data_IF_981407655749
#
_entry.id   IF_981407655749
#
_cell.length_a   1.000
_cell.length_b   1.000
_cell.length_c   1.000
_cell.angle_alpha   90.00
_cell.angle_beta   90.00
_cell.angle_gamma   90.00
#
_symmetry.space_group_name_H-M   'P 1'
#
loop_
_entity.id
_entity.type
_entity.pdbx_description
1 polymer ?
#
# COMPACT_ATOMS: atom_id res chain seq x y z
N UNK A 1 -15.73 28.75 8.11
CA UNK A 1 -15.56 27.18 8.40
C UNK A 1 -16.70 27.17 6.79
N UNK A 2 -16.27 25.93 5.80
CA UNK A 2 -17.06 26.06 4.57
C UNK A 2 -18.02 24.50 5.16
N UNK A 3 -19.38 25.29 4.20
CA UNK A 3 -20.52 24.81 4.81
C UNK A 3 -20.10 23.52 3.58
N UNK A 4 -19.77 22.92 2.61
CA UNK A 4 -19.75 21.48 1.95
C UNK A 4 -18.72 20.73 2.92
N UNK A 5 -17.84 20.77 3.62
CA UNK A 5 -17.27 19.68 4.77
C UNK A 5 -18.33 19.62 5.89
N UNK A 6 -18.76 20.50 6.02
CA UNK A 6 -19.86 19.70 7.19
C UNK A 6 -21.30 18.84 6.50
N UNK A 7 -21.73 19.28 5.52
CA UNK A 7 -22.61 17.83 5.09
C UNK A 7 -21.99 16.45 4.70
N UNK A 8 -20.79 16.78 4.17
CA UNK A 8 -20.21 15.00 3.83
C UNK A 8 -20.31 14.56 4.94
N UNK A 9 -19.80 15.26 6.38
CA UNK A 9 -19.84 14.50 7.74
C UNK A 9 -21.11 14.21 8.11
N UNK A 10 -22.36 14.87 8.00
CA UNK A 10 -23.33 14.49 8.34
C UNK A 10 -23.73 13.27 7.60
N UNK A 11 -23.52 13.20 6.24
CA UNK A 11 -24.07 12.49 5.78
C UNK A 11 -23.46 10.67 5.25
N UNK A 12 -21.64 10.85 5.98
CA UNK A 12 -21.20 9.77 6.40
C UNK A 12 -22.07 9.15 8.29
N UNK A 13 -22.13 10.09 8.51
CA UNK A 13 -23.03 9.72 10.16
C UNK A 13 -24.09 8.73 9.82
N UNK A 14 -24.90 9.47 8.55
CA UNK A 14 -26.07 8.87 8.17
C UNK A 14 -26.48 8.03 7.94
N UNK A 15 -24.88 7.32 6.77
CA UNK A 15 -24.71 6.21 6.28
C UNK A 15 -24.19 4.95 7.73
N UNK A 16 -23.56 5.75 8.78
CA UNK A 16 -23.51 4.66 9.68
C UNK A 16 -24.57 4.20 10.67
N UNK A 17 -25.33 5.37 10.56
CA UNK A 17 -26.53 5.27 11.44
C UNK A 17 -27.31 3.77 10.72
N UNK A 18 -27.69 4.36 9.28
CA UNK A 18 -28.10 3.16 8.75
C UNK A 18 -27.87 1.65 8.39
N UNK A 19 -26.63 1.39 8.63
CA UNK A 19 -25.73 0.31 8.69
C UNK A 19 -25.95 0.18 10.18
N UNK A 20 -26.22 0.14 10.96
CA UNK A 20 -26.15 -0.20 12.50
C UNK A 20 -27.70 -1.46 12.38
N UNK A 21 -28.80 -0.87 11.64
CA UNK A 21 -29.47 -2.57 11.82
C UNK A 21 -28.97 -3.51 11.12
N UNK A 22 -28.28 -3.36 9.83
CA UNK A 22 -27.58 -5.07 9.39
C UNK A 22 -26.40 -5.15 10.42
N UNK A 23 -25.90 -4.41 10.88
CA UNK A 23 -25.14 -4.91 12.14
C UNK A 23 -25.91 -5.81 13.33
N UNK A 24 -26.64 -5.05 13.85
CA UNK A 24 -27.62 -5.77 14.81
C UNK A 24 -27.88 -7.25 14.49
N UNK A 25 -28.54 -7.09 13.38
CA UNK A 25 -29.19 -8.21 12.25
C UNK A 25 -28.39 -9.26 12.43
N UNK A 26 -27.25 -8.94 11.99
CA UNK A 26 -26.05 -9.97 11.78
C UNK A 26 -25.44 -10.84 13.29
N UNK A 27 -25.35 -9.76 14.22
CA UNK A 27 -24.94 -10.23 15.65
C UNK A 27 -26.07 -11.22 16.11
N UNK A 28 -27.30 -10.99 16.14
CA UNK A 28 -27.99 -11.56 16.79
C UNK A 28 -28.43 -12.64 16.05
N UNK A 29 -28.46 -12.86 14.97
CA UNK A 29 -28.28 -14.51 14.10
C UNK A 29 -27.27 -15.10 14.42
N UNK A 30 -26.34 -14.79 14.95
CA UNK A 30 -24.85 -15.06 14.72
C UNK A 30 -24.23 -16.00 13.89
N UNK A 31 -25.00 -15.37 12.58
CA UNK A 31 -23.97 -15.95 11.13
C UNK A 31 -23.06 -15.21 10.52
N UNK A 32 -21.74 -15.57 11.09
CA UNK A 32 -20.76 -15.41 10.16
C UNK A 32 -20.41 -16.13 9.24
N UNK A 33 -21.27 -15.99 8.03
CA UNK A 33 -21.29 -16.76 6.85
C UNK A 33 -20.01 -16.89 6.22
N UNK A 34 -19.61 -17.51 6.29
CA UNK A 34 -18.20 -18.06 5.20
C UNK A 34 -18.12 -17.47 4.01
N UNK A 35 -17.36 -16.26 4.34
CA UNK A 35 -17.36 -15.59 2.84
C UNK A 35 -15.75 -16.04 1.93
N UNK A 36 -15.57 -16.26 0.68
CA UNK A 36 -14.16 -16.01 0.38
C UNK A 36 -13.38 -14.61 0.70
N UNK A 37 -12.62 -14.74 1.16
CA UNK A 37 -12.24 -13.18 1.56
C UNK A 37 -10.74 -13.42 1.89
N UNK A 38 -10.06 -12.50 1.72
CA UNK A 38 -8.06 -12.60 1.14
C UNK A 38 -7.82 -11.50 1.33
N UNK A 39 -6.85 -11.32 2.41
CA UNK A 39 -6.03 -10.42 2.48
C UNK A 39 -4.68 -10.28 2.14
N UNK A 40 -4.29 -9.71 1.36
CA UNK A 40 -3.03 -8.98 0.59
C UNK A 40 -2.37 -8.20 1.10
N UNK A 41 -1.09 -7.70 1.83
CA UNK A 41 -0.27 -6.92 1.81
C UNK A 41 1.03 -6.67 0.88
N UNK A 42 0.79 -5.44 -0.10
CA UNK A 42 1.66 -5.02 -0.34
C UNK A 42 3.38 -4.27 0.69
N UNK A 43 3.86 -5.24 0.97
CA UNK A 43 5.16 -4.01 1.68
C UNK A 43 6.44 -3.74 0.81
N UNK A 44 6.44 -2.45 1.14
CA UNK A 44 6.73 -1.40 0.23
C UNK A 44 7.08 -0.32 0.57
N UNK A 45 7.35 0.70 -0.45
CA UNK A 45 8.54 2.54 0.04
C UNK A 45 7.93 3.21 -0.92
N UNK A 46 7.83 4.20 -0.34
CA UNK A 46 7.66 5.17 -1.42
C UNK A 46 8.81 5.08 -2.84
N UNK A 47 7.62 5.42 -3.73
CA UNK A 47 8.74 5.45 -4.95
C UNK A 47 9.22 4.51 -5.89
N UNK A 48 8.87 3.31 -5.03
CA UNK A 48 9.25 1.63 -5.39
C UNK A 48 8.06 1.04 -6.89
N UNK A 49 7.25 1.92 -7.16
CA UNK A 49 6.13 1.55 -7.94
C UNK A 49 4.79 0.86 -7.63
N UNK A 50 4.55 1.49 -6.43
CA UNK A 50 3.38 0.77 -5.64
C UNK A 50 1.62 1.37 -6.49
N UNK A 51 2.33 2.62 -7.33
CA UNK A 51 0.92 2.97 -8.32
C UNK A 51 0.80 1.95 -8.92
N UNK A 52 1.47 1.48 -10.07
CA UNK A 52 1.61 0.54 -10.70
C UNK A 52 1.32 -0.85 -10.67
N UNK A 53 1.89 -1.18 -9.25
CA UNK A 53 1.25 -2.48 -9.00
C UNK A 53 0.11 -2.29 -8.67
N UNK A 54 -0.72 -1.07 -7.81
CA UNK A 54 -1.87 -1.05 -6.94
C UNK A 54 -3.29 -1.13 -8.73
N UNK A 55 -2.45 -0.37 -9.93
CA UNK A 55 -3.30 -0.67 -11.09
C UNK A 55 -3.38 -1.95 -11.57
N UNK A 56 -2.48 -3.36 -11.35
CA UNK A 56 -2.64 -4.38 -12.00
C UNK A 56 -3.56 -5.04 -10.79
N UNK A 57 -3.14 -4.75 -9.51
CA UNK A 57 -4.16 -5.53 -8.53
C UNK A 57 -5.55 -4.52 -8.38
N UNK A 58 -6.34 -3.55 -8.90
CA UNK A 58 -7.56 -3.42 -8.94
C UNK A 58 -8.26 -3.50 -9.78
N UNK A 59 -9.28 -4.21 -9.51
CA UNK A 59 -10.88 -4.51 -10.04
C UNK A 59 -11.88 -5.23 -9.63
N UNK A 60 -12.59 -3.90 -8.81
CA UNK A 60 -13.64 -4.55 -7.96
C UNK A 60 -14.54 -5.32 -8.79
N UNK A 61 -14.75 -5.48 -10.20
CA UNK A 61 -16.08 -6.19 -10.40
C UNK A 61 -15.37 -7.63 -10.73
N UNK A 62 -14.25 -7.39 -10.61
CA UNK A 62 -13.39 -9.27 -10.73
C UNK A 62 -13.20 -9.59 -8.98
N UNK A 63 -13.62 -8.33 -8.30
CA UNK A 63 -13.27 -9.23 -6.58
C UNK A 63 -12.06 -8.47 -6.15
N UNK A 64 -10.82 -7.89 -6.74
CA UNK A 64 -9.80 -6.80 -6.12
C UNK A 64 -9.79 -5.78 -5.60
N UNK A 65 -9.83 -5.36 -4.72
CA UNK A 65 -10.41 -4.35 -4.10
C UNK A 65 -9.03 -3.46 -3.42
N UNK A 66 -8.23 -2.60 -3.97
CA UNK A 66 -7.37 -1.89 -4.01
C UNK A 66 -7.44 -0.70 -2.81
N UNK A 67 -7.21 -0.91 -1.80
CA UNK A 67 -7.49 0.17 -0.40
C UNK A 67 -5.91 1.48 -0.14
N UNK A 68 -4.75 0.94 -1.02
CA UNK A 68 -3.70 1.65 -1.21
C UNK A 68 -3.26 2.03 0.44
N UNK A 69 -2.61 3.46 0.36
CA UNK A 69 -2.23 3.56 1.96
C UNK A 69 -3.03 3.64 3.26
N UNK A 70 -4.09 2.14 3.27
CA UNK A 70 -5.39 2.68 4.14
C UNK A 70 -5.08 3.22 5.50
N UNK A 71 -3.71 2.67 6.21
CA UNK A 71 -4.37 3.03 7.84
C UNK A 71 -3.44 4.19 8.17
N UNK A 72 -2.64 4.82 6.93
CA UNK A 72 -2.34 6.11 6.90
C UNK A 72 -3.58 7.03 6.42
N UNK A 73 -5.07 6.79 6.29
CA UNK A 73 -5.67 7.43 5.81
C UNK A 73 -5.79 8.66 4.62
N UNK A 74 -4.99 8.18 3.55
CA UNK A 74 -4.47 9.17 2.51
C UNK A 74 -5.48 8.87 1.47
N UNK A 75 -6.02 7.51 1.19
CA UNK A 75 -7.32 7.40 0.28
C UNK A 75 -8.34 6.84 0.81
N UNK A 76 -9.61 7.30 -0.37
CA UNK A 76 -11.30 6.73 -0.02
C UNK A 76 -11.30 5.46 -0.84
N UNK A 77 -11.87 4.43 -0.34
CA UNK A 77 -12.31 3.44 -1.38
C UNK A 77 -13.87 3.10 -0.67
N UNK A 78 -14.53 3.07 -1.96
CA UNK A 78 -15.85 2.71 -1.71
C UNK A 78 -16.22 1.79 -1.19
N UNK A 79 -15.14 0.87 -0.71
CA UNK A 79 -16.09 -0.67 0.10
C UNK A 79 -15.49 -0.09 1.67
N UNK A 80 -15.18 0.86 1.80
CA UNK A 80 -14.70 1.58 3.57
C UNK A 80 -16.41 1.37 4.05
N UNK A 81 -17.51 1.87 3.24
CA UNK A 81 -18.71 1.93 3.51
C UNK A 81 -18.84 0.65 3.98
N UNK A 82 -18.94 -0.90 3.50
CA UNK A 82 -19.40 -2.04 3.73
C UNK A 82 -18.83 -2.13 4.78
N UNK A 83 -17.44 -1.72 5.26
CA UNK A 83 -17.15 -2.02 6.92
C UNK A 83 -18.10 -2.00 8.48
N UNK A 84 -18.69 -0.67 7.98
CA UNK A 84 -19.64 -0.37 8.64
C UNK A 84 -20.98 -1.34 9.23
N UNK A 85 -20.89 -2.46 8.15
CA UNK A 85 -22.02 -3.31 8.52
C UNK A 85 -21.65 -4.52 9.76
N UNK A 86 -19.49 -4.63 9.98
CA UNK A 86 -18.91 -5.42 10.76
C UNK A 86 -18.31 -4.40 11.49
N UNK A 87 -17.99 -3.51 11.46
CA UNK A 87 -17.30 -2.37 12.29
C UNK A 87 -18.37 -1.10 12.56
N UNK A 88 -18.88 -0.58 13.21
CA UNK A 88 -19.84 0.69 13.37
C UNK A 88 -19.35 1.86 13.25
N UNK A 89 -19.62 2.71 12.68
CA UNK A 89 -19.37 3.91 12.55
C UNK A 89 -17.69 4.02 12.72
N UNK A 90 -17.51 2.66 11.58
CA UNK A 90 -15.96 2.81 10.75
C UNK A 90 -15.53 4.04 9.79
N UNK A 91 -16.67 4.03 8.90
CA UNK A 91 -16.29 4.81 7.44
C UNK A 91 -16.72 6.40 8.10
N UNK A 92 -17.33 6.64 8.82
CA UNK A 92 -17.04 7.85 9.50
C UNK A 92 -16.05 8.41 10.37
N UNK A 93 -15.63 8.10 11.32
CA UNK A 93 -14.23 7.66 11.55
C UNK A 93 -13.04 7.87 10.97
N UNK A 94 -13.19 7.00 9.99
CA UNK A 94 -12.37 6.74 8.56
C UNK A 94 -12.02 8.15 8.32
N UNK A 95 -13.30 9.04 7.48
CA UNK A 95 -13.31 10.37 6.96
C UNK A 95 -12.88 11.40 8.16
N UNK A 96 -13.20 11.19 9.86
CA UNK A 96 -12.67 12.51 10.28
C UNK A 96 -11.26 12.18 10.49
N UNK A 97 -10.42 10.62 10.73
CA UNK A 97 -9.06 10.90 10.69
C UNK A 97 -8.33 11.46 9.36
N UNK A 98 -8.76 10.93 7.87
CA UNK A 98 -8.47 11.18 6.84
C UNK A 98 -8.69 12.84 6.72
N UNK A 99 -9.48 13.43 7.16
CA UNK A 99 -9.85 15.20 7.08
C UNK A 99 -8.43 15.58 8.43
N UNK A 100 -8.35 15.24 9.67
CA UNK A 100 -7.43 14.86 10.02
C UNK A 100 -6.34 15.74 9.74
N UNK A 101 -5.84 14.12 9.11
CA UNK A 101 -4.22 14.07 8.64
C UNK A 101 -4.09 14.87 7.23
N UNK A 102 -5.11 15.10 6.49
CA UNK A 102 -4.84 16.24 5.39
C UNK A 102 -4.37 17.71 5.90
N UNK A 103 -5.07 17.54 7.13
CA UNK A 103 -4.97 19.20 7.42
C UNK A 103 -4.16 19.49 7.95
N UNK A 104 -3.32 18.46 8.80
CA UNK A 104 -1.61 18.47 10.10
C UNK A 104 -0.82 17.33 9.62
N UNK A 105 -0.82 17.21 7.65
CA UNK A 105 0.24 16.23 7.54
C UNK A 105 1.45 16.12 7.79
N UNK A 106 1.89 15.43 8.89
CA UNK A 106 3.34 15.41 9.35
C UNK A 106 3.81 13.98 8.66
N UNK A 107 5.13 13.80 7.62
CA UNK A 107 5.75 13.15 7.64
C UNK A 107 5.92 12.02 9.10
N UNK A 108 5.91 10.85 9.54
CA UNK A 108 5.76 10.52 10.51
C UNK A 108 4.77 10.25 11.72
N UNK A 109 4.06 10.82 11.51
CA UNK A 109 2.95 10.85 12.77
C UNK A 109 1.62 9.69 12.41
N UNK A 110 1.47 8.33 12.45
CA UNK A 110 0.73 8.12 12.25
C UNK A 110 -0.30 6.95 13.12
N UNK A 111 0.45 6.96 14.44
CA UNK A 111 -0.36 6.52 15.16
C UNK A 111 -1.13 6.65 16.36
N UNK A 112 -1.90 8.14 16.06
CA UNK A 112 -2.62 8.46 16.74
C UNK A 112 -3.76 8.60 16.17
N UNK A 113 -4.70 7.03 15.70
CA UNK A 113 -5.64 7.08 15.47
C UNK A 113 -7.09 6.84 15.75
N UNK A 114 -8.26 6.81 16.04
CA UNK A 114 -9.10 6.21 16.47
C UNK A 114 -9.42 5.16 15.63
N UNK A 115 -9.10 4.61 14.80
CA UNK A 115 -9.38 2.94 14.24
C UNK A 115 -8.82 1.99 14.84
N UNK A 116 -9.06 0.79 15.08
CA UNK A 116 -8.56 -0.47 15.61
C UNK A 116 -7.97 -1.40 14.41
N UNK A 117 -6.51 -1.72 14.11
CA UNK A 117 -6.29 -1.84 12.88
C UNK A 117 -6.68 -3.79 12.66
N UNK A 118 -6.99 -4.70 13.73
CA UNK A 118 -7.29 -5.60 14.45
C UNK A 118 -8.65 -5.81 13.79
N UNK A 119 -9.41 -5.19 14.52
CA UNK A 119 -11.24 -4.81 14.44
C UNK A 119 -11.52 -4.71 12.79
N UNK A 120 -10.64 -3.69 11.85
CA UNK A 120 -10.67 -3.44 11.13
C UNK A 120 -10.44 -4.39 9.57
N UNK A 121 -9.27 -5.22 10.10
CA UNK A 121 -9.15 -6.78 9.38
C UNK A 121 -10.23 -7.60 9.53
N UNK A 122 -10.48 -7.94 10.82
CA UNK A 122 -11.44 -8.93 11.06
C UNK A 122 -12.74 -8.51 10.24
N UNK A 123 -13.09 -6.93 10.41
CA UNK A 123 -14.17 -6.62 9.35
C UNK A 123 -13.89 -6.60 7.49
N UNK A 124 -13.08 -6.50 7.42
CA UNK A 124 -12.53 -6.84 5.98
C UNK A 124 -12.49 -8.74 5.73
N UNK A 125 -12.03 -9.09 6.77
CA UNK A 125 -12.27 -10.59 6.27
C UNK A 125 -13.91 -11.39 6.15
N UNK A 126 -14.72 -10.55 6.98
CA UNK A 126 -16.20 -10.77 6.12
C UNK A 126 -16.43 -10.16 4.90
N UNK A 127 -16.05 -9.44 4.04
CA UNK A 127 -15.87 -9.13 2.91
C UNK A 127 -15.48 -9.72 1.75
N UNK A 128 -16.30 -10.26 1.04
CA UNK A 128 -15.75 -10.90 -0.22
C UNK A 128 -14.87 -10.68 -1.06
N UNK A 129 -13.75 -11.59 -1.54
CA UNK A 129 -13.21 -10.92 -2.29
C UNK A 129 -11.40 -10.24 -1.83
N UNK A 130 -10.43 -10.02 -2.85
CA UNK A 130 -9.12 -9.79 -2.43
C UNK A 130 -8.97 -8.39 -1.63
N UNK A 131 -8.27 -8.40 -0.76
CA UNK A 131 -8.57 -7.01 -0.13
C UNK A 131 -6.87 -6.45 0.06
N UNK A 132 -6.05 -5.69 -1.26
CA UNK A 132 -5.14 -5.35 -1.29
C UNK A 132 -4.60 -4.21 -0.43
N UNK A 133 -4.27 -3.86 0.23
CA UNK A 133 -3.41 -2.75 1.53
C UNK A 133 -1.87 -2.64 1.46
N UNK A 134 -1.32 -1.57 0.83
CA UNK A 134 -0.34 -1.07 1.13
C UNK A 134 0.31 -0.72 2.51
N UNK A 135 1.10 -0.99 2.62
CA UNK A 135 2.32 -0.47 4.10
C UNK A 135 3.89 -0.22 3.71
N UNK A 136 4.09 0.90 4.37
CA UNK A 136 5.35 1.24 4.10
C UNK A 136 6.21 1.11 5.73
N UNK A 137 7.15 1.79 5.70
CA UNK A 137 7.67 1.74 7.03
C UNK A 137 6.85 2.66 7.68
N UNK A 138 6.89 2.58 9.33
CA UNK A 138 6.01 3.79 9.86
C UNK A 138 4.92 3.70 9.65
N UNK A 139 4.02 3.58 8.71
CA UNK A 139 2.90 3.47 8.54
C UNK A 139 2.07 2.77 9.85
N UNK A 140 2.68 1.70 10.77
CA UNK A 140 2.18 1.27 11.79
C UNK A 140 3.55 0.72 12.25
N UNK A 141 3.22 0.27 13.88
CA UNK A 141 4.27 0.31 14.31
C UNK A 141 4.60 -0.98 14.57
N UNK A 142 5.89 -1.60 14.56
CA UNK A 142 6.65 -2.97 13.95
C UNK A 142 5.97 -4.14 15.20
N UNK A 143 5.46 -3.91 16.44
CA UNK A 143 4.75 -4.50 17.27
C UNK A 143 3.11 -5.00 16.79
N UNK A 144 2.31 -4.33 16.26
CA UNK A 144 0.99 -3.69 15.95
C UNK A 144 1.25 -4.65 13.96
N UNK A 145 2.15 -4.52 13.21
CA UNK A 145 2.46 -5.04 12.28
C UNK A 145 2.52 -6.44 12.01
N UNK A 146 3.50 -6.99 13.02
CA UNK A 146 3.85 -8.10 13.39
C UNK A 146 2.50 -9.33 14.04
N UNK A 147 1.69 -8.32 14.49
CA UNK A 147 0.76 -8.98 15.26
C UNK A 147 -0.50 -8.92 14.44
N UNK A 148 -0.94 -8.00 13.42
CA UNK A 148 -2.04 -8.30 12.12
C UNK A 148 -1.22 -9.32 11.24
N UNK A 149 0.22 -9.27 10.79
CA UNK A 149 0.88 -10.76 10.34
C UNK A 149 0.51 -11.61 10.51
N UNK A 150 0.60 -11.80 12.18
CA UNK A 150 0.42 -12.88 12.84
C UNK A 150 -0.91 -13.69 12.63
N UNK A 151 -2.38 -12.69 13.14
CA UNK A 151 -3.40 -12.97 13.40
C UNK A 151 -4.05 -13.61 11.78
N UNK A 152 -3.42 -12.43 10.77
CA UNK A 152 -4.76 -12.76 9.54
C UNK A 152 -3.83 -13.32 8.29
N UNK A 153 -2.86 -13.85 8.80
CA UNK A 153 -2.04 -14.78 7.65
C UNK A 153 -1.69 -13.64 6.26
N UNK A 154 -1.95 -12.76 5.62
CA UNK A 154 -1.93 -12.15 4.48
C UNK A 154 -0.93 -13.13 3.27
N UNK A 155 -1.23 -12.81 2.59
CA UNK A 155 -0.09 -12.86 1.51
C UNK A 155 0.87 -11.78 1.36
N UNK A 156 1.75 -11.83 1.19
CA UNK A 156 2.54 -10.41 1.41
C UNK A 156 3.40 -10.43 0.20
N UNK A 157 3.42 -9.53 -0.71
CA UNK A 157 4.04 -9.01 -1.77
C UNK A 157 5.05 -7.87 -1.62
N UNK A 158 6.63 -8.34 -1.61
CA UNK A 158 7.18 -7.31 -1.49
C UNK A 158 7.93 -6.76 -2.55
N UNK A 159 7.18 -5.47 -2.72
CA UNK A 159 8.03 -4.82 -3.73
C UNK A 159 8.79 -3.72 -3.66
N UNK A 160 10.11 -4.59 -4.26
CA UNK A 160 11.40 -3.49 -4.37
C UNK A 160 11.73 -2.37 -5.45
N UNK A 161 12.78 -1.83 -5.27
CA UNK A 161 13.35 -0.77 -6.53
C UNK A 161 14.72 -0.22 -5.86
N UNK A 162 15.85 -0.70 -6.58
CA UNK A 162 16.85 0.04 -6.76
C UNK A 162 17.18 1.17 -5.35
N UNK A 163 17.34 1.78 -4.74
CA UNK A 163 17.57 2.42 -3.40
C UNK A 163 17.98 3.96 -4.23
N UNK A 164 19.23 3.89 -5.26
CA UNK A 164 19.41 4.99 -5.38
C UNK A 164 18.36 5.44 -6.49
N UNK A 165 17.41 4.56 -7.28
CA UNK A 165 16.23 5.37 -8.61
C UNK A 165 15.48 5.98 -7.63
N UNK A 166 14.98 5.39 -6.67
CA UNK A 166 13.95 5.68 -5.32
C UNK A 166 14.36 6.74 -4.78
N UNK A 167 15.76 6.99 -4.61
CA UNK A 167 16.12 8.50 -3.56
C UNK A 167 16.13 9.66 -4.89
N UNK A 168 16.45 9.41 -6.02
CA UNK A 168 16.88 9.94 -6.97
C UNK A 168 14.95 10.69 -7.29
N UNK A 169 14.26 9.74 -7.51
CA UNK A 169 13.18 9.75 -7.15
C UNK A 169 11.78 10.51 -6.63
N UNK A 170 12.60 10.45 -5.23
CA UNK A 170 11.89 11.04 -4.01
C UNK A 170 12.69 12.40 -4.07
N UNK A 171 13.84 12.69 -4.22
CA UNK A 171 14.61 14.04 -4.36
C UNK A 171 13.53 14.82 -5.34
N UNK A 172 13.53 14.42 -6.61
CA UNK A 172 12.74 15.07 -7.92
C UNK A 172 11.22 15.07 -6.96
N UNK A 173 10.51 14.18 -6.72
CA UNK A 173 9.23 14.45 -6.02
C UNK A 173 9.27 15.49 -5.14
N UNK A 174 10.25 15.67 -3.91
CA UNK A 174 10.33 16.83 -3.08
C UNK A 174 10.38 18.29 -3.80
N UNK A 175 11.58 18.03 -4.80
CA UNK A 175 11.84 19.42 -5.29
C UNK A 175 10.84 20.50 -6.11
N UNK A 176 9.75 19.23 -7.09
CA UNK A 176 8.95 19.06 -7.36
C UNK A 176 7.58 19.89 -6.80
N UNK A 177 7.46 19.29 -5.57
CA UNK A 177 5.87 19.36 -5.23
C UNK A 177 5.10 18.23 -5.94
N UNK A 178 5.54 17.60 -7.11
CA UNK A 178 4.63 15.88 -8.15
C UNK A 178 4.74 14.69 -7.42
N UNK A 179 4.14 14.08 -7.41
CA UNK A 179 4.80 12.28 -6.40
C UNK A 179 3.88 11.86 -7.73
N UNK A 180 3.37 12.08 -8.92
CA UNK A 180 2.81 11.06 -9.96
C UNK A 180 3.25 11.91 -11.46
N UNK A 181 3.73 10.82 -12.05
CA UNK A 181 3.56 11.08 -13.44
C UNK A 181 4.28 12.56 -14.01
N UNK A 182 5.12 12.88 -13.81
CA UNK A 182 5.86 14.03 -14.38
C UNK A 182 7.08 14.75 -14.83
N UNK A 183 7.48 15.23 -15.97
CA UNK A 183 8.31 14.78 -16.45
C UNK A 183 9.11 16.32 -15.38
N UNK A 184 10.41 15.30 -15.23
CA UNK A 184 11.41 15.64 -13.72
C UNK A 184 12.65 15.72 -14.64
N UNK A 185 13.43 15.73 -16.12
CA UNK A 185 14.44 15.67 -16.29
C UNK A 185 15.33 16.71 -16.17
N UNK A 186 14.45 18.09 -16.20
CA UNK A 186 15.53 19.23 -16.20
C UNK A 186 15.20 19.98 -14.42
N UNK A 187 15.06 18.64 -13.67
CA UNK A 187 15.27 19.40 -12.12
C UNK A 187 16.34 19.16 -11.63
N UNK A 188 17.17 20.04 -11.30
CA UNK A 188 18.45 19.91 -10.45
C UNK A 188 18.18 19.39 -9.48
N UNK A 189 18.80 18.26 -8.48
CA UNK A 189 18.82 18.02 -6.96
C UNK A 189 19.57 17.50 -6.66
N UNK A 190 20.46 18.00 -5.38
CA UNK A 190 21.67 17.69 -5.00
C UNK A 190 21.32 16.28 -4.35
N UNK A 191 22.09 15.36 -4.52
CA UNK A 191 22.17 14.25 -4.02
C UNK A 191 23.49 14.22 -2.64
N UNK A 192 23.19 13.95 -1.29
CA UNK A 192 23.74 14.07 -0.24
C UNK A 192 24.11 12.32 -0.20
N UNK A 193 25.48 12.29 0.39
CA UNK A 193 25.83 10.49 0.38
C UNK A 193 25.62 10.40 1.91
N UNK A 194 25.52 11.47 2.97
CA UNK A 194 24.89 10.75 4.45
C UNK A 194 23.30 11.05 4.44
N UNK A 195 22.47 11.40 3.79
CA UNK A 195 21.35 11.57 3.53
C UNK A 195 20.64 10.07 2.59
N UNK A 196 21.33 9.92 1.75
CA UNK A 196 21.42 9.04 1.33
C UNK A 196 21.62 7.38 1.95
N UNK A 197 22.87 7.55 2.89
CA UNK A 197 22.98 5.96 3.53
C UNK A 197 22.08 5.76 4.96
N UNK A 198 21.69 7.39 5.50
CA UNK A 198 20.25 6.65 5.97
C UNK A 198 18.84 6.53 5.76
N UNK A 199 18.89 7.04 4.24
CA UNK A 199 17.91 6.56 3.45
C UNK A 199 17.41 4.92 3.20
N UNK A 200 19.20 4.38 2.64
CA UNK A 200 19.29 2.69 2.28
C UNK A 200 19.14 2.66 3.25
N UNK A 201 19.58 2.49 5.20
CA UNK A 201 19.39 2.00 6.12
C UNK A 201 18.09 1.46 6.58
N UNK A 202 17.29 2.82 7.14
CA UNK A 202 15.88 2.81 7.07
C UNK A 202 14.76 1.58 6.05
N UNK A 203 14.88 1.27 4.85
CA UNK A 203 14.13 0.87 4.15
C UNK A 203 14.81 -0.28 4.29
N UNK A 204 16.13 -0.91 4.21
CA UNK A 204 16.81 -2.01 4.22
C UNK A 204 15.95 -2.82 5.67
N UNK A 205 16.15 -2.71 6.63
CA UNK A 205 15.96 -2.58 7.83
C UNK A 205 14.42 -3.55 8.09
N UNK A 206 13.78 -2.63 7.57
CA UNK A 206 12.31 -2.56 7.39
C UNK A 206 12.11 -4.35 6.41
N UNK A 207 12.86 -4.09 5.35
CA UNK A 207 12.14 -5.41 4.55
C UNK A 207 12.94 -6.26 4.94
N UNK A 208 14.11 -6.31 5.59
CA UNK A 208 15.07 -7.75 5.98
C UNK A 208 13.96 -7.99 7.07
N UNK A 209 13.40 -7.58 7.85
CA UNK A 209 12.68 -7.40 9.36
C UNK A 209 11.51 -8.53 8.56
N UNK A 210 10.63 -7.74 8.06
CA UNK A 210 9.35 -8.69 7.51
C UNK A 210 9.93 -9.63 6.61
N UNK A 211 10.74 -9.67 5.73
CA UNK A 211 10.91 -10.96 5.09
C UNK A 211 11.61 -12.38 5.61
N UNK A 212 11.74 -11.79 6.93
CA UNK A 212 11.79 -12.76 7.58
C UNK A 212 11.20 -13.80 8.69
N UNK A 213 10.27 -12.57 9.12
CA UNK A 213 9.10 -12.99 10.07
C UNK A 213 7.57 -13.59 9.37
N UNK A 214 7.44 -12.86 8.08
CA UNK A 214 6.30 -13.31 7.32
C UNK A 214 6.27 -14.67 7.30
N UNK A 215 7.35 -15.32 6.77
CA UNK A 215 7.29 -16.44 6.41
C UNK A 215 7.84 -17.87 7.53
N UNK A 216 8.29 -17.43 8.70
CA UNK A 216 8.40 -17.82 10.36
C UNK A 216 7.09 -17.83 10.72
N UNK A 217 6.13 -17.28 10.09
CA UNK A 217 4.71 -17.35 11.12
C UNK A 217 3.95 -17.94 9.86
N UNK A 218 4.04 -18.48 8.85
CA UNK A 218 3.27 -18.76 8.16
C UNK A 218 2.97 -18.16 7.03
N UNK A 219 3.05 -17.37 6.38
CA UNK A 219 2.22 -16.57 5.66
C UNK A 219 3.32 -17.17 4.18
N UNK A 220 2.48 -16.81 2.85
CA UNK A 220 3.09 -16.62 1.93
C UNK A 220 3.79 -15.11 1.40
N UNK A 221 4.59 -15.50 0.64
CA UNK A 221 5.49 -14.62 0.35
C UNK A 221 6.02 -14.56 -1.35
N UNK A 222 5.55 -13.37 -1.56
CA UNK A 222 6.37 -12.91 -3.20
C UNK A 222 7.07 -12.20 -2.94
N UNK A 223 8.26 -11.92 -3.86
CA UNK A 223 9.59 -10.69 -3.92
C UNK A 223 9.10 -10.63 -5.11
N UNK A 224 8.96 -9.46 -5.48
CA UNK A 224 9.15 -8.51 -6.99
C UNK A 224 9.80 -7.43 -7.19
N UNK A 225 10.73 -7.23 -7.80
CA UNK A 225 11.57 -6.39 -8.39
C UNK A 225 10.75 -5.05 -9.63
N UNK A 226 10.82 -3.65 -8.89
CA UNK A 226 10.08 -2.86 -9.96
C UNK A 226 10.06 -3.32 -11.52
N UNK A 227 11.23 -3.89 -12.01
CA UNK A 227 11.01 -4.10 -13.61
C UNK A 227 10.09 -5.13 -13.84
N UNK A 228 9.72 -6.24 -12.63
CA UNK A 228 9.15 -7.17 -12.99
C UNK A 228 7.65 -6.97 -13.10
N UNK A 229 7.25 -5.37 -12.76
CA UNK A 229 5.51 -4.53 -12.98
C UNK A 229 6.00 -4.70 -14.70
N UNK A 230 6.39 -4.84 -15.71
CA UNK A 230 6.41 -4.52 -17.01
C UNK A 230 6.91 -6.09 -17.80
N UNK A 231 6.79 -6.95 -17.01
CA UNK A 231 7.14 -7.75 -17.88
C UNK A 231 5.39 -8.84 -17.38
N UNK A 232 4.87 -9.44 -18.79
CA UNK A 232 3.99 -9.85 -18.85
C UNK A 232 3.54 -11.37 -17.85
N UNK A 233 4.59 -12.02 -17.91
CA UNK A 233 4.33 -13.59 -17.16
C UNK A 233 4.57 -12.81 -15.69
N UNK A 234 5.80 -12.25 -15.10
CA UNK A 234 5.87 -11.72 -13.67
C UNK A 234 4.23 -10.99 -12.91
N UNK A 235 3.74 -10.00 -14.12
CA UNK A 235 2.59 -9.49 -13.44
C UNK A 235 1.09 -10.91 -13.44
N UNK A 236 1.26 -11.57 -14.46
CA UNK A 236 0.40 -12.36 -14.07
C UNK A 236 0.44 -13.52 -12.82
N UNK A 237 1.80 -13.85 -12.77
CA UNK A 237 2.47 -14.44 -11.28
C UNK A 237 1.94 -13.23 -9.97
N UNK A 238 1.89 -12.19 -10.31
CA UNK A 238 1.53 -10.91 -9.15
C UNK A 238 0.16 -11.23 -9.08
N UNK A 239 -0.69 -11.48 -9.87
CA UNK A 239 -2.02 -11.48 -10.42
C UNK A 239 -2.48 -13.00 -9.31
N UNK A 240 -1.50 -14.04 -10.00
CA UNK A 240 -2.12 -15.38 -9.27
C UNK A 240 -2.01 -15.31 -8.09
N UNK A 241 -0.68 -14.99 -7.78
CA UNK A 241 -0.28 -14.67 -5.85
C UNK A 241 -1.67 -14.35 -5.25
N UNK A 242 -1.97 -13.04 -5.44
CA UNK A 242 -3.43 -12.20 -5.12
C UNK A 242 -4.40 -12.75 -5.15
N UNK A 243 -4.78 -13.30 -5.86
CA UNK A 243 -6.19 -13.71 -6.12
C UNK A 243 -6.59 -15.12 -5.35
N UNK A 244 -7.80 -15.25 -5.06
CA UNK A 244 -8.62 -16.07 -4.40
C UNK A 244 -8.52 -17.26 -5.48
N UNK A 245 -8.49 -18.84 -4.69
CA UNK A 245 -8.22 -20.24 -5.21
C UNK A 245 -9.57 -20.19 -6.44
N UNK A 246 -9.27 -21.04 -7.82
CA UNK A 246 -10.20 -21.29 -8.18
C UNK A 246 -10.55 -19.83 -9.07
N UNK A 247 -10.27 -18.64 -9.43
CA UNK A 247 -10.03 -17.32 -9.98
C UNK A 247 -10.30 -18.20 -11.53
N UNK A 248 -10.83 -17.40 -12.47
CA UNK A 248 -10.82 -17.77 -13.88
C UNK A 248 -10.74 -16.55 -14.85
N UNK A 249 -11.17 -14.98 -14.00
CA UNK A 249 -11.46 -14.32 -15.79
C UNK A 249 -9.79 -13.66 -15.71
N UNK A 250 -8.77 -14.41 -16.16
CA UNK A 250 -7.35 -13.73 -16.22
C UNK A 250 -7.42 -12.79 -16.82
N UNK A 251 -7.88 -12.69 -18.22
CA UNK A 251 -8.10 -12.20 -19.33
C UNK A 251 -8.92 -10.61 -19.28
N UNK A 252 -9.27 -10.58 -18.11
CA UNK A 252 -9.86 -9.30 -17.74
C UNK A 252 -9.20 -8.74 -16.54
N UNK A 253 -8.13 -9.13 -17.00
CA UNK A 253 -7.37 -8.34 -15.44
C UNK A 253 -6.52 -7.17 -16.29
N UNK A 254 -6.39 -6.38 -16.19
CA UNK A 254 -5.31 -5.16 -16.72
C UNK A 254 -3.45 -6.16 -16.83
N UNK A 255 -3.03 -5.94 -18.11
CA UNK A 255 -2.14 -6.41 -19.02
C UNK A 255 -0.59 -5.49 -18.44
N UNK A 256 0.13 -6.33 -18.49
CA UNK A 256 1.60 -5.52 -18.18
C UNK A 256 1.84 -3.89 -18.94
N UNK A 257 2.29 -3.15 -18.38
CA UNK A 257 2.35 -1.90 -19.13
C UNK A 257 3.23 -1.71 -19.94
N UNK A 258 2.47 -2.02 -21.47
CA UNK A 258 3.24 -1.50 -22.61
C UNK A 258 4.20 -0.50 -23.13
N UNK A 259 4.42 0.43 -22.59
CA UNK A 259 4.99 2.13 -22.23
C UNK A 259 5.77 1.96 -21.83
N UNK A 260 7.29 2.41 -22.18
CA UNK A 260 8.35 2.75 -21.29
C UNK A 260 8.03 3.85 -20.77
N UNK A 261 7.82 4.54 -19.74
CA UNK A 261 9.13 5.67 -19.50
C UNK A 261 10.64 5.88 -19.46
N UNK A 262 11.35 5.99 -20.62
CA UNK A 262 12.34 5.85 -20.34
C UNK A 262 13.28 6.76 -19.36
N UNK A 263 12.89 6.08 -17.99
CA UNK A 263 14.03 6.52 -17.07
C UNK A 263 15.51 6.36 -17.35
N UNK A 264 16.30 7.16 -18.50
CA UNK A 264 17.64 7.47 -19.03
C UNK A 264 18.35 7.69 -17.08
N UNK A 265 19.25 7.11 -16.67
CA UNK A 265 20.12 7.34 -16.08
C UNK A 265 20.33 8.82 -16.32
N UNK A 266 20.05 9.61 -15.17
CA UNK A 266 19.75 10.81 -15.32
C UNK A 266 21.80 11.38 -14.75
N UNK A 267 22.29 12.26 -15.58
CA UNK A 267 23.45 12.85 -15.20
C UNK A 267 23.67 12.92 -14.01
N UNK A 268 23.15 13.09 -13.43
CA UNK A 268 22.73 13.63 -11.02
C UNK A 268 23.11 12.30 -10.79
N UNK A 269 22.58 10.83 -11.65
CA UNK A 269 23.26 9.81 -10.39
C UNK A 269 24.15 9.46 -11.36
N UNK A 270 24.52 9.72 -12.44
CA UNK A 270 26.15 8.82 -12.80
C UNK A 270 27.37 9.72 -12.01
N UNK A 271 27.14 11.18 -11.94
CA UNK A 271 28.05 12.45 -11.08
C UNK A 271 28.40 11.59 -9.84
N UNK A 272 26.96 11.45 -9.31
CA UNK A 272 26.70 11.30 -7.96
C UNK A 272 27.52 9.60 -7.62
N UNK A 273 27.13 8.56 -8.28
CA UNK A 273 27.99 7.13 -8.67
C UNK A 273 29.67 7.32 -8.70
N UNK A 274 30.03 8.18 -9.11
CA UNK A 274 31.45 8.64 -9.67
C UNK A 274 32.02 9.18 -8.23
N UNK A 275 31.37 10.25 -7.41
CA UNK A 275 31.59 10.66 -6.54
C UNK A 275 31.79 9.85 -5.35
N UNK A 276 30.79 8.70 -5.27
CA UNK A 276 31.00 7.84 -4.11
C UNK A 276 31.60 6.75 -4.69
N UNK A 277 32.65 6.49 -5.68
CA UNK A 277 33.42 5.12 -6.40
C UNK A 277 32.32 3.80 -6.12
N UNK A 278 31.02 3.95 -6.47
CA UNK A 278 30.29 3.07 -6.51
C UNK A 278 29.17 2.65 -8.04
N UNK A 279 28.68 1.76 -8.08
CA UNK A 279 27.74 1.24 -9.34
C UNK A 279 26.46 1.23 -9.06
N UNK A 280 25.55 1.74 -9.73
CA UNK A 280 24.48 0.91 -10.01
C UNK A 280 23.86 0.21 -9.09
N UNK A 281 24.13 -1.25 -9.40
CA UNK A 281 24.07 -2.50 -8.82
C UNK A 281 24.13 -2.84 -7.37
N UNK A 282 25.27 -2.01 -6.90
CA UNK A 282 25.93 -1.53 -5.15
C UNK A 282 24.38 -1.56 -4.46
N UNK A 283 23.36 -1.07 -4.93
CA UNK A 283 21.81 -0.10 -3.93
C UNK A 283 20.68 -1.26 -4.95
N UNK A 284 21.10 -2.27 -5.70
CA UNK A 284 20.20 -3.24 -5.52
C UNK A 284 19.64 -3.84 -4.23
N UNK A 285 17.95 -3.64 -4.12
CA UNK A 285 17.85 -4.95 -3.26
C UNK A 285 18.06 -6.42 -2.66
N UNK A 286 18.73 -6.56 -1.93
CA UNK A 286 18.92 -8.42 -1.79
C UNK A 286 17.33 -9.29 -1.78
N UNK A 287 16.91 -9.72 -3.07
CA UNK A 287 15.68 -10.38 -3.09
C UNK A 287 16.10 -11.80 -2.16
N UNK A 288 14.85 -11.64 -1.17
CA UNK A 288 14.57 -12.64 -0.62
C UNK A 288 14.13 -14.29 -1.24
N UNK A 289 14.93 -15.04 -1.47
CA UNK A 289 14.47 -16.42 -2.00
C UNK A 289 13.63 -17.55 -1.42
#
# INVERSE_FOLDING_TARGET
MSSKGSAASVKKLLLNIKALQPYLARRIKGKNQKVESKIVFVLSFPRSGTHAIGSLLTNDERGFKYYGEFFIFNAWHKNIERINYFYPFFSFRYHLNLKQQRKAWQYDKFEKTSLDAHKTLRALTQIPGVHVIKIFPQHLSDPLLESIITEFKPHIIFLRRNHLDRFVSHKKANASGKWHTAPTSDLHIDLDPDEFNRFIKNFTDFYLRYAAFAPSVGCKVLDVDFDDLRNPERVREIQKFAALDGFTDWDQLESAPTTVKQDKSSKVQDDFLALIGKQRSDFDFPGVK
#
